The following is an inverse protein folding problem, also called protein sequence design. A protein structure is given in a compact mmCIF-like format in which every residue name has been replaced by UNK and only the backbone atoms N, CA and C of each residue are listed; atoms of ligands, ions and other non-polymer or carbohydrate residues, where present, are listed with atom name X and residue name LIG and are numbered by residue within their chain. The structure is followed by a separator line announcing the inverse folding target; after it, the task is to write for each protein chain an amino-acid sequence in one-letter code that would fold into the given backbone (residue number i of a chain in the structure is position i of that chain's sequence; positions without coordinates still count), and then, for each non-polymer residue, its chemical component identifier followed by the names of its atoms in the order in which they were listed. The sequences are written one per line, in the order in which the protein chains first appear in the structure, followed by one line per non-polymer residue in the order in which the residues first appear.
data_IF_238082788378
#
_entry.id   IF_238082788378
#
_cell.length_a   1.000
_cell.length_b   1.000
_cell.length_c   1.000
_cell.angle_alpha   90.00
_cell.angle_beta   90.00
_cell.angle_gamma   90.00
#
_symmetry.space_group_name_H-M   'P 1'
#
loop_
_entity.id
_entity.type
_entity.pdbx_description
1 polymer ?
#
# COMPACT_ATOMS: atom_id res chain seq x y z
N UNK A 1 -1.09 36.92 -5.77
CA UNK A 1 -1.88 35.61 -5.48
C UNK A 1 -2.35 35.34 -4.08
N UNK A 2 -3.54 35.13 -3.77
CA UNK A 2 -3.92 35.66 -3.01
C UNK A 2 -5.01 34.04 -2.04
N UNK A 3 -4.36 32.97 -2.17
CA UNK A 3 -5.51 31.69 -1.93
C UNK A 3 -5.13 31.10 -0.38
N UNK A 4 -4.69 32.21 0.32
CA UNK A 4 -4.82 31.28 1.76
C UNK A 4 -4.48 29.50 2.24
N UNK A 5 -3.41 29.03 1.35
CA UNK A 5 -3.14 27.58 1.30
C UNK A 5 -1.82 27.45 2.43
N UNK A 6 -2.77 26.12 3.40
CA UNK A 6 -1.38 25.57 3.83
C UNK A 6 -1.23 24.45 3.53
N UNK A 7 0.27 24.47 3.18
CA UNK A 7 0.71 23.38 2.25
C UNK A 7 1.23 22.35 3.55
N UNK A 8 1.03 20.71 3.90
CA UNK A 8 1.30 20.19 4.75
C UNK A 8 2.31 19.01 3.54
N UNK A 9 3.78 18.76 3.86
CA UNK A 9 4.29 18.10 3.03
C UNK A 9 5.32 17.36 3.82
N UNK A 10 5.72 15.93 3.33
CA UNK A 10 6.64 15.42 4.27
C UNK A 10 6.21 13.66 3.97
N UNK A 11 7.12 13.30 4.63
CA UNK A 11 6.28 11.57 4.94
C UNK A 11 5.44 11.21 6.07
N UNK A 12 4.24 10.72 5.79
CA UNK A 12 3.39 10.39 6.71
C UNK A 12 4.26 10.03 7.93
N UNK A 13 3.31 10.40 9.33
CA UNK A 13 4.27 9.62 10.59
C UNK A 13 3.22 8.66 10.97
N UNK A 14 4.10 7.36 10.37
CA UNK A 14 3.31 5.87 10.35
C UNK A 14 3.20 5.94 12.23
N UNK A 15 3.96 6.08 13.02
CA UNK A 15 3.88 5.46 14.32
C UNK A 15 2.73 6.08 14.92
N UNK A 16 2.83 7.52 14.42
CA UNK A 16 0.84 8.56 15.30
C UNK A 16 -0.09 7.58 14.54
N UNK A 17 -0.19 6.92 13.21
CA UNK A 17 -1.44 6.94 12.54
C UNK A 17 -1.59 5.41 12.25
N UNK A 18 -0.35 4.57 12.33
CA UNK A 18 -0.61 3.15 11.76
C UNK A 18 -1.60 2.74 12.95
N UNK A 19 -1.92 2.74 13.90
CA UNK A 19 -2.54 1.91 14.79
C UNK A 19 -3.79 2.26 14.79
N UNK A 20 -4.56 3.42 14.92
CA UNK A 20 -5.87 3.67 14.45
C UNK A 20 -6.41 3.14 13.44
N UNK A 21 -5.36 3.26 12.20
CA UNK A 21 -5.79 2.36 10.73
C UNK A 21 -6.10 1.10 10.84
N UNK A 22 -5.54 0.11 11.66
CA UNK A 22 -4.80 -1.45 11.79
C UNK A 22 -6.19 -1.59 12.59
N UNK A 23 -6.88 -1.12 13.33
CA UNK A 23 -8.11 -1.41 14.31
C UNK A 23 -9.40 -1.17 13.36
N UNK A 24 -9.68 -0.49 11.95
CA UNK A 24 -10.70 -0.38 11.30
C UNK A 24 -10.71 -1.79 10.77
N UNK A 25 -10.07 -2.55 10.40
CA UNK A 25 -9.78 -3.82 9.63
C UNK A 25 -10.97 -5.04 10.54
N UNK A 26 -10.25 -5.24 11.56
CA UNK A 26 -11.60 -6.46 12.41
C UNK A 26 -12.80 -5.82 12.47
N UNK A 27 -13.17 -4.92 12.64
CA UNK A 27 -14.66 -3.69 12.91
C UNK A 27 -14.92 -3.81 10.83
N UNK A 28 -14.58 -4.34 10.26
CA UNK A 28 -15.24 -4.36 8.77
C UNK A 28 -15.13 -3.28 8.36
N UNK A 29 -14.84 -1.90 8.80
CA UNK A 29 -14.52 -0.68 8.19
C UNK A 29 -13.81 -0.26 7.17
N UNK A 30 -12.51 -1.37 7.15
CA UNK A 30 -11.96 -1.36 6.14
C UNK A 30 -11.25 -2.49 5.64
N UNK A 31 -11.56 -3.55 4.13
CA UNK A 31 -11.18 -4.54 3.22
C UNK A 31 -9.89 -4.14 2.87
N UNK A 32 -8.77 -4.64 3.54
CA UNK A 32 -7.22 -4.64 2.98
C UNK A 32 -7.02 -4.98 1.69
N UNK A 33 -8.04 -6.47 1.72
CA UNK A 33 -7.58 -7.30 0.31
C UNK A 33 -7.95 -6.51 -0.98
N UNK A 34 -9.34 -6.12 -1.29
CA UNK A 34 -9.31 -5.44 -2.34
C UNK A 34 -8.17 -4.36 -2.64
N UNK A 35 -7.07 -3.92 -1.76
CA UNK A 35 -5.97 -3.23 -2.88
C UNK A 35 -5.07 -4.42 -3.28
N UNK A 36 -4.84 -5.72 -2.47
CA UNK A 36 -4.06 -6.76 -2.82
C UNK A 36 -4.31 -7.55 -4.18
N UNK A 37 -3.55 -6.65 -5.50
CA UNK A 37 -4.13 -7.48 -6.70
C UNK A 37 -3.14 -8.74 -7.32
N UNK A 38 -1.89 -8.94 -6.59
CA UNK A 38 -1.14 -10.07 -6.56
C UNK A 38 -0.32 -10.79 -5.70
N UNK A 39 -0.46 -12.26 -5.55
CA UNK A 39 0.17 -12.97 -4.69
C UNK A 39 1.21 -14.11 -5.30
N UNK A 40 2.48 -13.44 -4.89
CA UNK A 40 3.93 -14.15 -5.47
C UNK A 40 4.66 -15.05 -4.30
N UNK A 41 5.63 -16.22 -5.01
CA UNK A 41 5.99 -16.72 -4.21
C UNK A 41 7.23 -15.95 -3.62
N UNK A 42 7.83 -15.95 -2.99
CA UNK A 42 8.75 -15.11 -2.30
C UNK A 42 10.40 -15.44 -3.43
N UNK A 43 10.31 -16.42 -4.17
CA UNK A 43 10.95 -16.93 -4.96
C UNK A 43 11.06 -16.02 -6.26
N UNK A 44 10.37 -15.45 -6.60
CA UNK A 44 9.72 -14.67 -8.05
C UNK A 44 10.59 -13.18 -7.29
N UNK A 45 10.63 -12.71 -6.06
CA UNK A 45 10.89 -11.57 -6.07
C UNK A 45 11.13 -10.52 -6.85
N UNK A 46 12.19 -10.87 -7.59
CA UNK A 46 13.14 -10.31 -8.78
C UNK A 46 12.22 -9.49 -10.21
N UNK A 47 11.48 -10.76 -9.90
CA UNK A 47 10.55 -10.88 -11.19
C UNK A 47 8.99 -10.02 -11.25
N UNK A 48 8.53 -9.93 -10.14
CA UNK A 48 7.48 -9.50 -9.20
C UNK A 48 7.79 -7.92 -8.92
N UNK A 49 8.96 -7.28 -8.38
CA UNK A 49 9.69 -6.18 -8.92
C UNK A 49 9.69 -5.66 -10.52
N UNK A 50 10.26 -6.54 -11.10
CA UNK A 50 9.87 -6.07 -12.39
C UNK A 50 9.09 -5.68 -13.32
N UNK A 51 8.23 -6.44 -12.89
CA UNK A 51 6.49 -6.41 -12.98
C UNK A 51 5.56 -5.46 -12.53
N UNK A 52 6.21 -4.87 -11.32
CA UNK A 52 5.25 -4.10 -10.95
C UNK A 52 6.07 -2.65 -11.13
N UNK A 53 7.22 -2.38 -12.00
CA UNK A 53 8.00 -1.39 -12.04
C UNK A 53 7.72 -0.90 -13.39
N UNK A 54 6.46 -1.99 -14.08
CA UNK A 54 6.43 -1.22 -15.06
C UNK A 54 5.07 -1.13 -15.57
N UNK A 55 4.45 -0.97 -14.18
CA UNK A 55 3.15 -0.31 -13.64
C UNK A 55 1.84 -0.63 -14.42
N UNK A 56 1.65 -2.34 -15.32
CA UNK A 56 1.00 -2.73 -15.72
C UNK A 56 -0.92 -2.63 -15.24
N UNK A 57 -1.31 -2.51 -15.84
CA UNK A 57 -3.07 -2.57 -15.43
C UNK A 57 -2.96 -4.00 -14.24
N UNK A 58 -3.49 -4.49 -13.03
CA UNK A 58 -3.72 -4.75 -11.84
C UNK A 58 -2.46 -5.36 -11.42
N UNK A 59 -1.80 -4.80 -11.49
CA UNK A 59 0.10 -4.71 -10.67
C UNK A 59 -0.34 -2.95 -9.26
N UNK A 60 -1.46 -3.24 -8.52
CA UNK A 60 -1.46 -2.05 -7.64
C UNK A 60 -0.60 -2.30 -6.44
N UNK A 61 -0.91 -3.60 -5.32
CA UNK A 61 -0.07 -4.18 -4.78
C UNK A 61 0.34 -5.57 -4.39
N UNK A 62 1.75 -6.06 -4.18
CA UNK A 62 1.83 -7.59 -4.62
C UNK A 62 2.33 -7.84 -3.01
N UNK A 63 1.74 -8.88 -2.63
CA UNK A 63 2.33 -9.55 -1.54
C UNK A 63 3.22 -10.53 -1.67
N UNK A 64 4.01 -10.87 -1.22
CA UNK A 64 5.31 -12.15 -1.22
C UNK A 64 4.85 -12.86 -0.63
N UNK A 65 4.37 -14.50 -0.57
CA UNK A 65 4.43 -15.40 0.43
C UNK A 65 5.74 -16.22 1.01
N UNK A 66 5.59 -16.31 2.05
CA UNK A 66 7.56 -16.99 2.89
C UNK A 66 6.41 -18.37 2.59
N UNK A 67 7.33 -19.31 1.94
CA UNK A 67 7.23 -20.70 3.10
C UNK A 67 7.11 -20.65 4.48
#
# INVERSE_FOLDING_TARGET
MNKNLTLKMGNCNHRSIAPALIEQVPNGSFDELLALTNREPMMNVIAAYKTFDKRKLRWLKVKLDVP
#
